data_IF_069611293367
#
_entry.id   IF_069611293367
#
_cell.length_a   1.000
_cell.length_b   1.000
_cell.length_c   1.000
_cell.angle_alpha   90.00
_cell.angle_beta   90.00
_cell.angle_gamma   90.00
#
_symmetry.space_group_name_H-M   'P 1'
#
loop_
_entity.id
_entity.type
_entity.pdbx_description
1 polymer ?
#
# COMPACT_ATOMS: atom_id res chain seq x y z
N UNK A 1 -3.04 -22.86 5.86
CA UNK A 1 -1.31 -22.63 5.47
C UNK A 1 -1.83 -21.41 5.32
N UNK A 2 -1.32 -20.14 5.98
CA UNK A 2 -2.06 -18.51 5.55
C UNK A 2 -1.08 -18.55 4.94
N UNK A 3 -1.70 -17.70 3.36
CA UNK A 3 -0.78 -17.14 1.95
C UNK A 3 0.36 -16.40 2.56
N UNK A 4 1.80 -16.40 2.32
CA UNK A 4 2.36 -15.15 2.19
C UNK A 4 2.53 -14.48 1.72
N UNK A 5 2.09 -13.37 1.64
CA UNK A 5 1.89 -12.07 0.64
C UNK A 5 3.64 -11.62 0.68
N UNK A 6 3.98 -11.27 -0.28
CA UNK A 6 5.55 -10.61 -0.28
C UNK A 6 5.50 -9.09 -0.80
N UNK A 7 6.50 -8.28 -0.38
CA UNK A 7 6.58 -6.99 -0.66
C UNK A 7 7.04 -6.50 -2.24
N UNK A 8 6.33 -6.31 -2.89
CA UNK A 8 6.51 -5.68 -4.40
C UNK A 8 7.63 -4.64 -3.99
N UNK A 9 8.07 -3.93 -3.32
CA UNK A 9 8.54 -2.78 -3.64
C UNK A 9 9.21 -2.62 -1.67
N UNK A 10 9.91 -1.54 -1.73
CA UNK A 10 10.56 -1.11 -0.78
C UNK A 10 10.14 0.10 -0.05
N UNK A 11 9.45 0.21 1.25
CA UNK A 11 8.31 1.26 1.56
C UNK A 11 7.95 0.85 3.10
N UNK A 12 7.42 1.91 3.50
CA UNK A 12 6.58 1.88 4.92
C UNK A 12 4.99 1.25 4.45
N UNK A 13 4.75 0.15 4.96
CA UNK A 13 3.37 -0.48 4.78
C UNK A 13 2.50 1.18 5.86
N UNK A 14 0.62 1.46 5.34
CA UNK A 14 0.58 2.24 5.64
C UNK A 14 -1.07 1.90 5.39
N UNK A 15 -2.07 2.18 6.53
CA UNK A 15 -3.50 1.86 6.66
C UNK A 15 -3.54 2.34 4.72
N UNK A 16 -4.87 1.21 4.31
CA UNK A 16 -5.32 1.40 3.02
C UNK A 16 -6.14 2.83 2.80
N UNK A 17 -7.10 3.07 4.41
CA UNK A 17 -7.79 4.06 4.51
C UNK A 17 -6.90 5.53 4.43
N UNK A 18 -5.55 4.94 4.98
CA UNK A 18 -4.79 6.58 4.71
C UNK A 18 -4.21 6.88 3.26
N UNK A 19 -5.17 6.28 1.96
CA UNK A 19 -5.06 6.33 0.76
C UNK A 19 -5.80 7.81 0.51
N UNK A 20 -5.52 8.65 -0.08
CA UNK A 20 -6.08 10.07 -0.86
C UNK A 20 -7.14 9.60 -1.65
N UNK A 21 -7.53 8.72 -2.40
CA UNK A 21 -8.65 8.15 -3.21
C UNK A 21 -9.32 7.11 -2.29
N UNK A 22 -10.90 7.42 -3.01
CA UNK A 22 -11.77 6.64 -2.49
C UNK A 22 -12.11 5.61 -3.03
N UNK A 23 -11.79 4.67 -4.03
CA UNK A 23 -11.55 3.65 -4.58
C UNK A 23 -11.03 2.51 -3.83
N UNK A 24 -9.47 3.07 -3.17
CA UNK A 24 -9.00 2.43 -2.39
C UNK A 24 -9.16 2.52 -0.99
N UNK A 25 -9.56 3.87 -0.22
CA UNK A 25 -9.57 3.32 1.19
C UNK A 25 -10.96 3.20 1.32
N UNK A 26 -11.77 2.97 0.53
CA UNK A 26 -13.27 2.24 0.97
C UNK A 26 -12.86 0.87 0.48
N UNK A 27 -12.26 0.54 0.30
CA UNK A 27 -11.71 -1.23 -0.35
C UNK A 27 -12.38 -1.63 -1.77
N UNK A 28 -13.18 -0.89 -2.51
CA UNK A 28 -13.76 -0.82 -3.39
C UNK A 28 -13.42 -2.27 -3.94
N UNK A 29 -12.37 -2.02 -4.51
CA UNK A 29 -11.19 -2.88 -5.29
C UNK A 29 -11.12 -4.65 -4.63
N UNK A 30 -11.01 -4.63 -3.47
CA UNK A 30 -10.96 -5.58 -2.21
C UNK A 30 -9.82 -4.57 -1.06
N UNK A 31 -9.75 -5.73 -0.31
CA UNK A 31 -8.98 -5.76 1.01
C UNK A 31 -7.62 -5.73 0.73
N UNK A 32 -6.48 -4.83 1.49
CA UNK A 32 -5.39 -4.74 1.59
C UNK A 32 -4.97 -3.86 2.17
N UNK A 33 -3.07 -3.76 1.84
CA UNK A 33 -2.38 -2.79 2.86
C UNK A 33 -1.94 -1.69 1.30
N UNK A 34 -1.30 -0.31 1.65
CA UNK A 34 -0.70 0.60 1.20
C UNK A 34 0.81 0.97 1.21
N UNK A 35 1.39 0.84 0.49
CA UNK A 35 2.78 1.31 0.68
C UNK A 35 3.49 2.86 0.72
N UNK A 36 3.99 3.57 0.97
CA UNK A 36 4.70 4.61 1.27
C UNK A 36 5.98 4.25 0.18
N UNK A 37 6.71 4.59 -0.76
CA UNK A 37 7.73 3.99 -1.12
C UNK A 37 8.99 5.32 -1.00
N UNK A 38 9.98 4.93 -0.81
CA UNK A 38 10.94 5.88 -0.38
C UNK A 38 11.45 7.06 -1.17
N UNK A 39 11.35 8.84 -1.01
CA UNK A 39 11.94 9.26 -2.25
C UNK A 39 12.86 8.74 -2.88
N UNK A 40 12.64 8.93 -4.35
CA UNK A 40 13.60 9.14 -4.55
C UNK A 40 14.71 9.92 -4.32
N UNK A 41 15.82 10.36 -4.29
CA UNK A 41 16.60 11.31 -4.09
C UNK A 41 16.34 11.70 -6.13
N UNK A 42 16.02 13.60 -5.55
CA UNK A 42 16.69 13.98 -6.48
C UNK A 42 17.55 13.66 -7.12
N UNK A 43 18.43 14.19 -8.68
CA UNK A 43 19.30 14.03 -8.95
C UNK A 43 19.90 15.30 -8.51
#
# INVERSE_FOLDING_TARGET
MPENILSPLRGTVVSLGDVPDPVFAQEIVGGGVAFNPPRKSAP
#
